data_IF_461242495158
#
_entry.id   IF_461242495158
#
_cell.length_a   1.000
_cell.length_b   1.000
_cell.length_c   1.000
_cell.angle_alpha   90.00
_cell.angle_beta   90.00
_cell.angle_gamma   90.00
#
_symmetry.space_group_name_H-M   'P 1'
#
loop_
_entity.id
_entity.type
_entity.pdbx_description
1 polymer ?
#
# COMPACT_ATOMS: atom_id res chain seq x y z
N UNK A 1 -1.50 -13.54 -10.08
CA UNK A 1 -2.20 -13.55 -9.19
C UNK A 1 -3.49 -12.53 -8.94
N UNK A 2 -4.20 -13.36 -8.11
CA UNK A 2 -5.47 -12.75 -7.91
C UNK A 2 -5.22 -11.49 -6.58
N UNK A 3 -6.16 -10.57 -7.07
CA UNK A 3 -6.00 -9.04 -6.18
C UNK A 3 -7.05 -9.77 -5.23
N UNK A 4 -6.52 -9.20 -4.58
CA UNK A 4 -7.41 -9.44 -2.51
C UNK A 4 -8.61 -8.43 -2.13
N UNK A 5 -9.51 -8.95 -1.81
CA UNK A 5 -10.30 -8.34 -0.82
C UNK A 5 -10.29 -7.16 -0.50
N UNK A 6 -8.97 -7.02 -0.15
CA UNK A 6 -8.59 -5.47 0.41
C UNK A 6 -8.61 -4.98 -0.70
N UNK A 7 -7.74 -5.31 -1.55
CA UNK A 7 -7.51 -4.40 -2.79
C UNK A 7 -8.24 -3.66 -3.82
N UNK A 8 -9.43 -5.02 -4.13
CA UNK A 8 -10.75 -4.49 -4.41
C UNK A 8 -11.49 -3.50 -3.88
N UNK A 9 -11.37 -3.58 -2.69
CA UNK A 9 -12.35 -2.69 -2.15
C UNK A 9 -11.73 -1.37 -1.75
N UNK A 10 -10.63 -1.58 -1.40
CA UNK A 10 -9.94 -0.07 -1.50
C UNK A 10 -9.65 0.99 -2.72
N UNK A 11 -9.31 0.42 -3.78
CA UNK A 11 -8.99 0.63 -5.00
C UNK A 11 -10.80 1.00 -5.76
N UNK A 12 -11.78 0.76 -5.04
CA UNK A 12 -13.05 1.27 -5.25
C UNK A 12 -13.44 2.73 -4.24
N UNK A 13 -13.19 2.50 -2.90
CA UNK A 13 -13.40 3.59 -1.89
C UNK A 13 -12.23 4.77 -1.56
N UNK A 14 -11.20 4.15 -2.14
CA UNK A 14 -9.75 4.83 -1.53
C UNK A 14 -9.30 5.13 -2.55
N UNK A 15 -8.81 5.31 -4.18
CA UNK A 15 -8.31 5.03 -5.02
C UNK A 15 -7.27 5.57 -4.67
N UNK A 16 -7.02 6.65 -4.13
CA UNK A 16 -5.91 7.71 -3.75
C UNK A 16 -4.35 6.88 -2.87
N UNK A 17 -5.06 6.43 -1.63
CA UNK A 17 -4.44 5.45 -1.07
C UNK A 17 -4.15 3.85 -1.63
N UNK A 18 -4.96 3.69 -2.61
CA UNK A 18 -5.04 2.87 -3.22
C UNK A 18 -3.70 2.79 -4.44
N UNK A 19 -3.24 3.91 -4.97
CA UNK A 19 -2.62 4.27 -6.04
C UNK A 19 -0.90 4.32 -5.22
N UNK A 20 -1.50 5.25 -3.99
CA UNK A 20 0.19 5.17 -2.96
C UNK A 20 0.76 4.12 -2.85
N UNK A 21 -0.05 3.66 -2.31
CA UNK A 21 0.36 1.79 -1.93
C UNK A 21 0.82 1.05 -2.77
N UNK A 22 0.20 0.87 -4.05
CA UNK A 22 1.47 0.26 -5.38
C UNK A 22 2.25 0.76 -6.20
N UNK A 23 2.30 2.26 -5.99
CA UNK A 23 3.82 2.94 -6.08
C UNK A 23 4.84 2.95 -5.35
N UNK A 24 4.34 2.92 -4.13
CA UNK A 24 5.41 2.85 -2.87
C UNK A 24 6.14 1.29 -2.90
N UNK A 25 5.15 0.20 -3.45
CA UNK A 25 5.54 -1.33 -3.28
C UNK A 25 6.20 -1.34 -4.76
N UNK A 26 5.79 -1.12 -5.70
CA UNK A 26 6.27 -1.00 -7.11
C UNK A 26 7.67 -0.99 -6.93
N UNK A 27 8.03 0.47 -6.14
CA UNK A 27 9.61 1.10 -6.10
C UNK A 27 10.23 0.37 -5.30
N UNK A 28 9.73 -0.17 -4.01
CA UNK A 28 10.36 -1.07 -3.32
C UNK A 28 10.76 -2.42 -3.59
N UNK A 29 9.93 -3.27 -4.44
CA UNK A 29 10.44 -4.09 -5.42
C UNK A 29 11.08 -3.79 -6.56
N UNK A 30 11.53 -2.90 -7.27
CA UNK A 30 12.84 -2.67 -8.02
C UNK A 30 13.91 -2.38 -7.40
N UNK A 31 13.80 -2.12 -6.26
CA UNK A 31 14.65 -1.43 -5.89
C UNK A 31 15.05 -3.34 -4.80
N UNK A 32 14.57 -3.86 -4.24
CA UNK A 32 14.86 -5.12 -3.50
C UNK A 32 15.47 -5.95 -4.75
N UNK A 33 15.11 -5.59 -5.80
CA UNK A 33 15.65 -6.77 -6.95
C UNK A 33 17.44 -6.54 -7.57
N UNK A 34 17.18 -5.24 -7.89
CA UNK A 34 18.60 -3.93 -8.23
C UNK A 34 19.70 -4.23 -7.20
N UNK A 35 19.27 -3.90 -5.70
CA UNK A 35 20.37 -3.99 -4.58
C UNK A 35 21.27 -5.40 -4.91
N UNK A 36 20.55 -6.67 -4.96
CA UNK A 36 21.10 -7.53 -4.64
C UNK A 36 21.97 -8.35 -5.81
N UNK A 37 21.28 -7.64 -7.00
CA UNK A 37 22.32 -7.64 -8.05
C UNK A 37 23.40 -6.82 -8.19
N UNK A 38 23.93 -6.20 -7.02
CA UNK A 38 24.96 -5.79 -7.25
C UNK A 38 24.71 -3.95 -7.96
N UNK A 39 23.96 -3.32 -8.38
CA UNK A 39 23.47 -2.13 -8.69
C UNK A 39 24.41 -1.06 -8.04
N UNK A 40 25.24 -0.35 -8.30
CA UNK A 40 26.02 0.49 -7.57
C UNK A 40 25.26 1.65 -7.16
N UNK A 41 24.12 2.13 -8.19
CA UNK A 41 23.90 3.32 -8.60
C UNK A 41 22.63 3.15 -6.79
N UNK A 42 22.36 2.03 -6.62
CA UNK A 42 21.40 1.40 -5.10
C UNK A 42 21.94 1.14 -3.67
N UNK A 43 21.98 2.23 -2.80
CA UNK A 43 22.25 1.36 -1.32
C UNK A 43 21.63 1.36 -0.61
N UNK A 44 21.86 0.23 0.26
CA UNK A 44 20.55 -0.37 1.68
C UNK A 44 19.97 0.97 2.24
N UNK A 45 20.50 1.90 2.05
CA UNK A 45 19.76 3.39 2.38
C UNK A 45 18.30 3.61 1.26
N UNK A 46 18.47 3.50 0.09
CA UNK A 46 17.47 4.04 -0.50
C UNK A 46 16.49 2.14 -0.38
N UNK A 47 16.97 0.84 -0.28
CA UNK A 47 16.08 0.24 -0.18
C UNK A 47 15.29 0.30 1.03
N UNK A 48 15.88 0.30 2.36
CA UNK A 48 15.55 0.63 3.73
C UNK A 48 14.11 1.63 3.33
N UNK A 49 14.52 2.97 2.85
CA UNK A 49 13.52 4.07 2.75
C UNK A 49 12.10 3.69 1.86
N UNK A 50 12.75 3.28 0.86
CA UNK A 50 11.23 2.81 0.35
C UNK A 50 10.61 1.72 1.11
N UNK A 51 10.95 1.00 1.65
CA UNK A 51 10.53 -0.17 2.35
C UNK A 51 9.80 0.40 3.10
N UNK A 52 10.63 1.55 4.26
CA UNK A 52 9.66 2.46 4.93
C UNK A 52 8.33 3.02 4.35
N UNK A 53 8.18 3.47 2.74
CA UNK A 53 7.11 3.85 2.51
C UNK A 53 6.11 3.64 2.30
N UNK A 54 6.52 1.83 1.79
CA UNK A 54 6.10 1.28 1.51
C UNK A 54 4.89 0.77 2.60
N UNK A 55 5.29 0.22 3.82
CA UNK A 55 5.00 0.27 5.12
C UNK A 55 3.66 1.42 5.58
N UNK A 56 4.61 2.57 5.63
CA UNK A 56 3.70 3.94 5.75
C UNK A 56 1.87 3.81 4.82
N UNK A 57 2.63 3.79 3.60
CA UNK A 57 1.27 4.00 2.10
C UNK A 57 0.07 2.83 2.99
N UNK A 58 0.70 1.09 3.41
CA UNK A 58 -0.09 0.23 4.08
C UNK A 58 -1.00 0.41 4.75
N UNK A 59 -0.11 1.54 5.97
CA UNK A 59 -0.37 1.95 7.37
C UNK A 59 -2.06 2.50 6.70
N UNK A 60 -1.69 3.20 5.82
CA UNK A 60 -2.19 4.56 5.18
C UNK A 60 -3.89 4.08 4.78
N UNK A 61 -3.31 2.86 3.99
CA UNK A 61 -4.49 2.11 3.05
C UNK A 61 -5.17 1.28 3.86
N UNK A 62 -4.98 0.87 5.08
CA UNK A 62 -5.40 0.04 5.92
C UNK A 62 -6.53 0.89 6.99
N UNK A 63 -6.42 1.83 7.26
CA UNK A 63 -6.81 2.78 8.22
C UNK A 63 -8.06 3.06 7.38
N UNK A 64 -7.81 3.99 5.60
CA UNK A 64 -8.57 3.85 4.78
C UNK A 64 -9.65 3.03 5.08
N UNK A 65 -9.16 1.54 4.49
CA UNK A 65 -9.96 0.21 4.87
C UNK A 65 -11.16 0.58 5.48
N UNK A 66 -10.40 0.57 7.16
CA UNK A 66 -11.22 0.65 8.44
C UNK A 66 -12.18 1.49 8.32
N UNK A 67 -12.15 2.89 8.49
CA UNK A 67 -12.98 4.15 8.17
C UNK A 67 -14.16 3.39 7.22
N UNK A 68 -13.90 3.01 5.87
CA UNK A 68 -15.16 2.72 5.19
C UNK A 68 -15.77 1.74 5.73
N UNK A 69 -15.26 1.05 6.23
CA UNK A 69 -16.12 -0.79 7.03
C UNK A 69 -17.12 0.11 8.47
N UNK A 70 -16.10 0.88 9.20
CA UNK A 70 -16.88 1.65 10.31
C UNK A 70 -18.12 2.25 9.58
N UNK A 71 -18.08 3.44 8.54
CA UNK A 71 -19.23 3.71 7.53
C UNK A 71 -20.17 3.13 7.09
N UNK A 72 -19.63 1.77 6.46
CA UNK A 72 -20.60 1.09 6.37
C UNK A 72 -21.68 0.17 7.42
N UNK A 73 -20.64 -0.14 8.50
CA UNK A 73 -21.22 -0.58 9.65
C UNK A 73 -22.66 0.28 10.66
N UNK A 74 -22.23 1.66 10.69
CA UNK A 74 -22.68 2.48 11.07
C UNK A 74 -24.26 3.19 10.73
N UNK A 75 -23.84 2.84 9.20
CA UNK A 75 -25.58 2.97 8.14
C UNK A 75 -26.54 2.49 8.17
N UNK A 76 -25.83 0.78 8.71
CA UNK A 76 -26.87 -0.45 8.69
C UNK A 76 -27.82 -0.66 10.21
N UNK A 77 -27.16 0.31 10.92
CA UNK A 77 -27.50 0.03 12.52
C UNK A 77 -28.86 1.88 12.67
N UNK A 78 -29.16 2.08 11.44
CA UNK A 78 -30.08 3.57 11.78
C UNK A 78 -31.32 2.80 11.47
N UNK A 79 -32.00 1.50 11.42
CA UNK A 79 -33.63 1.30 11.58
C UNK A 79 -34.07 0.96 13.11
#
# INVERSE_FOLDING_TARGET
>A
MSASLFDLHIARTSPDEYAALREANARYRALAVRFPDGDTAVTEAHCLSAKDDADRAETAARAAFHLAFQTLARRKTTW
#
